data_IF_700990662031
#
_entry.id   IF_700990662031
#
_cell.length_a   1.000
_cell.length_b   1.000
_cell.length_c   1.000
_cell.angle_alpha   90.00
_cell.angle_beta   90.00
_cell.angle_gamma   90.00
#
_symmetry.space_group_name_H-M   'P 1'
#
loop_
_entity.id
_entity.type
_entity.pdbx_description
1 polymer ?
#
# COMPACT_ATOMS: atom_id res chain seq x y z
N UNK A 1 -9.58 -2.92 5.37
CA UNK A 1 -9.79 -1.35 5.96
C UNK A 1 -11.04 -1.01 6.80
N UNK A 2 -11.14 -0.24 7.56
CA UNK A 2 -12.37 -0.45 8.65
C UNK A 2 -13.25 1.03 8.06
N UNK A 3 -13.70 1.03 7.13
CA UNK A 3 -14.26 2.24 6.32
C UNK A 3 -15.53 3.02 7.34
N UNK A 4 -15.93 2.28 8.19
CA UNK A 4 -16.97 3.14 9.40
C UNK A 4 -15.65 4.19 10.30
N UNK A 5 -14.94 3.57 10.20
CA UNK A 5 -13.95 4.32 11.77
C UNK A 5 -13.27 5.88 10.12
N UNK A 6 -12.94 5.08 9.27
CA UNK A 6 -12.39 5.89 8.23
C UNK A 6 -13.08 7.07 8.10
N UNK A 7 -14.54 7.03 7.73
CA UNK A 7 -15.27 7.81 7.39
C UNK A 7 -15.81 9.09 8.78
N UNK A 8 -15.95 8.12 9.83
CA UNK A 8 -16.01 8.70 10.86
C UNK A 8 -14.83 9.53 11.56
N UNK A 9 -13.56 9.54 11.26
CA UNK A 9 -12.15 9.86 11.49
C UNK A 9 -12.11 11.30 10.49
N UNK A 10 -12.46 10.91 9.16
CA UNK A 10 -12.22 12.19 8.00
C UNK A 10 -13.35 13.56 8.40
N UNK A 11 -14.77 12.86 8.79
CA UNK A 11 -15.78 13.62 9.09
C UNK A 11 -15.61 14.59 10.34
N UNK A 12 -14.95 13.75 11.72
CA UNK A 12 -14.31 14.45 12.69
C UNK A 12 -13.50 15.62 12.43
N UNK A 13 -12.67 15.28 11.38
CA UNK A 13 -11.43 16.28 11.08
C UNK A 13 -11.57 16.96 10.38
N UNK A 14 -12.97 17.55 9.44
CA UNK A 14 -13.17 17.82 8.54
C UNK A 14 -12.39 17.60 7.21
N UNK A 15 -12.01 16.63 6.93
CA UNK A 15 -11.22 16.08 5.89
C UNK A 15 -11.83 15.47 4.79
N UNK A 16 -13.46 15.03 4.90
CA UNK A 16 -14.22 14.01 4.30
C UNK A 16 -14.47 14.78 2.92
N UNK A 17 -14.70 15.76 2.74
CA UNK A 17 -14.62 16.88 1.21
C UNK A 17 -13.08 16.26 0.73
N UNK A 18 -12.30 16.14 1.10
CA UNK A 18 -10.46 16.29 0.76
C UNK A 18 -10.46 14.92 0.17
N UNK A 19 -10.74 13.76 0.83
CA UNK A 19 -11.40 12.38 0.55
C UNK A 19 -12.00 11.38 0.43
N UNK A 20 -12.74 12.32 -0.23
CA UNK A 20 -14.32 11.54 -0.75
C UNK A 20 -13.68 10.06 -1.33
N UNK A 21 -12.99 10.57 -2.46
CA UNK A 21 -12.71 9.40 -3.39
C UNK A 21 -11.67 8.35 -2.67
N UNK A 22 -11.38 8.63 -1.10
CA UNK A 22 -10.72 7.44 -0.10
C UNK A 22 -11.88 6.33 0.09
N UNK A 23 -12.91 7.37 0.36
CA UNK A 23 -14.26 6.37 1.20
C UNK A 23 -14.57 5.77 0.18
N UNK A 24 -14.99 6.48 -1.11
CA UNK A 24 -15.76 5.89 -2.13
C UNK A 24 -14.74 4.21 -2.31
N UNK A 25 -13.38 4.53 -2.58
CA UNK A 25 -12.40 3.64 -2.82
C UNK A 25 -12.19 2.53 -2.50
N UNK A 26 -12.49 2.78 -1.02
CA UNK A 26 -12.03 1.85 0.54
C UNK A 26 -13.74 1.09 0.26
N UNK A 27 -15.10 1.30 -0.13
CA UNK A 27 -15.98 0.87 -0.22
C UNK A 27 -16.53 0.44 -1.20
N UNK A 28 -15.83 0.56 -2.22
CA UNK A 28 -15.89 0.40 -3.78
C UNK A 28 -14.57 -0.41 -4.35
N UNK A 29 -14.12 0.46 -5.30
CA UNK A 29 -12.56 -0.08 -5.85
C UNK A 29 -12.41 1.39 -6.27
N UNK A 30 -10.44 1.80 -6.51
CA UNK A 30 -10.08 2.69 -6.61
C UNK A 30 -9.62 2.81 -8.23
N UNK A 31 -9.91 4.16 -8.60
CA UNK A 31 -9.98 4.46 -10.24
C UNK A 31 -8.48 4.85 -10.03
N UNK A 32 -7.66 3.45 -10.94
CA UNK A 32 -6.67 3.59 -11.15
C UNK A 32 -6.11 4.74 -11.96
N UNK A 33 -6.85 5.37 -12.61
CA UNK A 33 -6.83 6.79 -14.39
C UNK A 33 -5.82 5.64 -15.10
N UNK A 34 -6.24 4.18 -15.13
CA UNK A 34 -5.40 3.81 -16.56
C UNK A 34 -6.49 3.69 -17.56
N UNK A 35 -5.97 4.61 -19.27
CA UNK A 35 -6.82 4.67 -19.91
C UNK A 35 -7.37 3.10 -20.77
N UNK A 36 -8.24 3.19 -21.30
CA UNK A 36 -8.46 2.25 -22.52
C UNK A 36 -7.75 2.04 -23.47
N UNK A 37 -7.20 0.94 -23.52
CA UNK A 37 -5.74 0.87 -24.46
C UNK A 37 -5.96 -0.37 -25.20
N UNK A 38 -5.14 -0.41 -26.17
CA UNK A 38 -5.26 -1.78 -27.11
C UNK A 38 -3.71 -2.05 -27.49
N UNK A 39 -3.35 -3.51 -27.59
CA UNK A 39 -1.62 -3.83 -28.36
C UNK A 39 -1.93 -4.41 -29.74
N UNK A 40 -2.00 -3.44 -30.63
CA UNK A 40 -2.55 -3.35 -31.89
C UNK A 40 -3.82 -3.78 -32.60
N UNK A 41 -4.07 -4.86 -32.39
CA UNK A 41 -5.44 -5.76 -32.47
C UNK A 41 -6.09 -6.12 -31.52
N UNK A 42 -5.57 -6.31 -30.57
CA UNK A 42 -5.75 -6.87 -29.47
C UNK A 42 -6.20 -6.00 -28.15
N UNK A 43 -7.41 -7.04 -27.54
CA UNK A 43 -7.72 -5.94 -26.29
C UNK A 43 -7.28 -6.44 -25.49
N UNK A 44 -6.76 -7.85 -25.10
CA UNK A 44 -6.17 -8.23 -24.08
C UNK A 44 -4.93 -9.27 -24.36
N UNK A 45 -3.84 -8.93 -24.03
CA UNK A 45 -2.66 -9.84 -24.23
C UNK A 45 -1.89 -10.23 -22.64
N UNK A 46 -1.51 -11.58 -22.92
CA UNK A 46 -0.87 -12.35 -21.87
C UNK A 46 0.22 -12.53 -22.29
N UNK A 47 1.75 -11.49 -22.07
CA UNK A 47 2.95 -12.46 -22.40
C UNK A 47 2.85 -14.03 -21.91
N UNK A 48 4.23 -14.40 -22.30
CA UNK A 48 4.37 -15.51 -21.70
C UNK A 48 5.41 -15.50 -20.33
N UNK A 49 5.71 -15.79 -19.35
CA UNK A 49 6.18 -15.76 -18.30
C UNK A 49 8.09 -15.75 -18.75
N UNK A 50 8.51 -14.59 -17.58
CA UNK A 50 9.81 -14.71 -18.25
C UNK A 50 10.99 -16.25 -17.78
N UNK A 51 11.75 -16.40 -18.12
CA UNK A 51 12.44 -17.80 -18.00
C UNK A 51 12.59 -17.94 -16.54
N UNK A 52 13.27 -16.33 -15.90
CA UNK A 52 13.54 -16.29 -14.59
C UNK A 52 12.41 -17.03 -13.77
N UNK A 53 11.70 -17.01 -14.17
CA UNK A 53 9.86 -17.42 -12.97
C UNK A 53 10.14 -19.23 -13.26
N UNK A 54 10.66 -19.52 -14.15
CA UNK A 54 10.70 -21.43 -14.01
C UNK A 54 11.87 -21.59 -12.93
N UNK A 55 12.85 -20.55 -12.74
CA UNK A 55 13.75 -21.12 -11.65
C UNK A 55 13.25 -20.87 -10.27
N UNK A 56 12.18 -19.91 -9.95
CA UNK A 56 11.58 -19.43 -8.79
C UNK A 56 9.91 -20.24 -8.32
N UNK A 57 9.66 -21.24 -9.76
CA UNK A 57 8.05 -21.73 -10.02
C UNK A 57 7.84 -22.45 -8.23
N UNK A 58 8.56 -23.21 -7.97
CA UNK A 58 8.14 -23.90 -6.39
C UNK A 58 7.43 -22.60 -5.79
N UNK A 59 8.45 -21.73 -5.42
CA UNK A 59 8.31 -20.56 -4.41
C UNK A 59 6.82 -19.75 -4.77
N UNK A 60 7.05 -19.06 -6.22
CA UNK A 60 5.98 -18.56 -6.40
C UNK A 60 4.43 -19.81 -6.51
N UNK A 61 4.10 -20.28 -6.47
CA UNK A 61 3.36 -21.32 -6.62
C UNK A 61 2.47 -21.99 -5.05
N UNK A 62 3.96 -21.64 -3.66
CA UNK A 62 3.37 -21.74 -2.52
C UNK A 62 3.09 -20.54 -2.12
N UNK A 63 3.60 -19.42 -2.88
CA UNK A 63 2.91 -17.67 -2.30
C UNK A 63 1.43 -17.64 -3.38
N UNK A 64 1.04 -18.55 -4.53
CA UNK A 64 -0.35 -18.54 -4.49
C UNK A 64 -1.31 -19.03 -3.54
N UNK A 65 -0.20 -20.23 -3.01
CA UNK A 65 -1.26 -20.90 -1.94
C UNK A 65 -1.61 -20.09 -0.54
N UNK A 66 -0.91 -19.42 -0.11
CA UNK A 66 -0.69 -18.29 0.73
C UNK A 66 -1.73 -17.02 0.25
N UNK A 67 -1.66 -16.40 -0.72
CA UNK A 67 -2.60 -15.02 -0.90
C UNK A 67 -3.93 -15.88 -1.70
N UNK A 68 -3.98 -17.23 -1.79
CA UNK A 68 -5.51 -17.35 -2.35
C UNK A 68 -6.32 -17.75 -0.65
N UNK A 69 -5.72 -18.51 0.08
CA UNK A 69 -5.99 -18.43 1.81
C UNK A 69 -6.33 -17.49 2.41
N UNK A 70 -5.62 -16.40 2.25
CA UNK A 70 -6.17 -14.77 2.79
C UNK A 70 -7.21 -14.28 1.96
N UNK A 71 -7.60 -14.72 0.42
CA UNK A 71 -8.67 -14.26 -0.80
C UNK A 71 -7.84 -13.49 -1.13
N UNK A 72 -6.89 -12.44 -1.17
CA UNK A 72 -6.24 -11.45 -2.30
C UNK A 72 -5.97 -11.81 -3.50
N UNK A 73 -6.16 -13.13 -3.84
CA UNK A 73 -6.07 -13.69 -5.40
C UNK A 73 -6.75 -14.89 -5.31
N UNK A 74 -7.84 -14.52 -7.01
CA UNK A 74 -8.84 -15.61 -7.33
C UNK A 74 -8.33 -16.68 -7.77
N UNK A 75 -9.00 -17.69 -7.84
CA UNK A 75 -8.55 -18.86 -8.44
C UNK A 75 -8.46 -18.70 -9.95
N UNK A 76 -7.75 -20.10 -10.26
CA UNK A 76 -7.42 -19.96 -12.30
C UNK A 76 -8.44 -20.20 -12.75
N UNK A 77 -8.55 -18.98 -14.13
CA UNK A 77 -9.63 -19.35 -15.02
C UNK A 77 -8.91 -19.96 -16.19
N UNK A 78 -9.05 -20.07 -17.70
CA UNK A 78 -9.19 -20.28 -18.77
C UNK A 78 -8.83 -18.38 -18.88
N UNK A 79 -8.07 -18.26 -20.10
CA UNK A 79 -7.95 -16.93 -20.79
C UNK A 79 -9.51 -15.89 -21.55
N UNK A 80 -9.85 -17.42 -21.83
CA UNK A 80 -11.34 -16.58 -22.29
C UNK A 80 -12.86 -16.74 -21.24
N UNK A 81 -12.31 -17.30 -20.20
CA UNK A 81 -13.20 -17.09 -18.71
C UNK A 81 -13.25 -15.55 -18.17
N UNK A 82 -11.58 -15.39 -18.38
CA UNK A 82 -11.08 -14.32 -17.82
C UNK A 82 -12.12 -12.64 -18.56
N UNK A 83 -11.51 -13.26 -19.87
CA UNK A 83 -12.10 -11.79 -20.89
C UNK A 83 -13.97 -11.48 -20.46
N UNK A 84 -14.73 -13.16 -20.40
CA UNK A 84 -15.86 -12.89 -20.33
C UNK A 84 -15.97 -12.55 -18.56
N UNK A 85 -15.67 -12.37 -17.85
CA UNK A 85 -15.33 -12.30 -15.83
C UNK A 85 -15.34 -10.57 -16.41
N UNK A 86 -14.66 -10.09 -17.21
CA UNK A 86 -14.01 -9.00 -16.88
C UNK A 86 -14.08 -8.43 -17.77
N UNK A 87 -15.57 -7.79 -18.32
CA UNK A 87 -15.99 -7.20 -19.56
C UNK A 87 -15.13 -6.11 -19.82
N UNK A 88 -15.22 -5.55 -21.24
CA UNK A 88 -14.17 -4.66 -22.03
C UNK A 88 -14.44 -3.39 -21.28
N UNK A 89 -15.81 -3.37 -21.15
CA UNK A 89 -16.00 -1.71 -19.60
C UNK A 89 -15.42 -1.70 -18.72
N UNK A 90 -15.16 -2.82 -17.75
CA UNK A 90 -14.74 -3.45 -16.39
C UNK A 90 -13.42 -3.07 -16.50
N UNK A 91 -12.38 -2.50 -17.75
CA UNK A 91 -10.58 -2.52 -17.43
C UNK A 91 -10.87 -1.03 -17.09
N UNK A 92 -11.34 -0.05 -16.82
CA UNK A 92 -10.88 1.01 -16.28
C UNK A 92 -10.98 1.26 -14.85
N UNK A 93 -11.50 0.35 -14.45
CA UNK A 93 -12.23 0.28 -12.88
C UNK A 93 -10.91 -1.25 -12.29
N UNK A 94 -9.87 -1.68 -12.86
CA UNK A 94 -9.08 -2.66 -12.76
C UNK A 94 -7.94 -2.33 -12.14
N UNK A 95 -8.42 -2.27 -10.25
CA UNK A 95 -7.00 -2.07 -9.83
C UNK A 95 -6.76 -4.12 -9.63
N UNK A 96 -6.81 -4.39 -10.86
CA UNK A 96 -6.85 -6.35 -11.06
C UNK A 96 -5.47 -6.82 -11.69
N UNK A 97 -4.80 -7.24 -11.35
CA UNK A 97 -3.76 -7.53 -11.83
C UNK A 97 -4.09 -9.42 -12.21
N UNK A 98 -3.57 -9.61 -13.35
CA UNK A 98 -3.74 -10.42 -13.77
C UNK A 98 -2.72 -11.66 -13.89
N UNK A 99 -2.50 -12.88 -13.61
CA UNK A 99 -1.00 -13.00 -13.44
C UNK A 99 -1.27 -14.77 -13.92
N UNK A 100 -0.09 -14.61 -15.34
CA UNK A 100 -0.54 -16.26 -16.02
C UNK A 100 0.23 -17.12 -15.10
N UNK A 101 0.10 -18.15 -14.76
CA UNK A 101 0.31 -19.50 -13.81
C UNK A 101 1.22 -20.03 -14.46
N UNK A 102 2.06 -20.92 -14.22
CA UNK A 102 2.84 -22.04 -15.16
C UNK A 102 1.67 -23.36 -16.38
N UNK A 103 0.83 -23.33 -15.70
CA UNK A 103 -0.21 -24.33 -16.74
C UNK A 103 -1.04 -23.43 -17.78
N UNK A 104 -0.80 -22.13 -18.18
CA UNK A 104 -1.26 -21.74 -18.71
C UNK A 104 -2.54 -20.98 -18.91
N UNK A 105 -3.09 -20.98 -17.16
CA UNK A 105 -4.06 -20.23 -16.30
C UNK A 105 -3.83 -18.87 -16.17
N UNK A 106 -4.96 -18.10 -15.87
CA UNK A 106 -4.71 -17.05 -15.15
C UNK A 106 -5.54 -16.67 -13.77
N UNK A 107 -4.64 -15.85 -13.12
CA UNK A 107 -4.98 -15.96 -11.77
C UNK A 107 -5.26 -14.07 -11.32
N UNK A 108 -6.47 -13.83 -10.72
CA UNK A 108 -6.86 -12.49 -10.45
C UNK A 108 -6.44 -11.94 -9.37
N UNK A 109 -5.62 -11.08 -8.79
CA UNK A 109 -5.26 -10.32 -8.01
C UNK A 109 -5.86 -8.81 -7.91
N UNK A 110 -7.30 -9.24 -7.26
CA UNK A 110 -7.88 -7.62 -7.13
C UNK A 110 -7.75 -6.48 -6.12
N UNK A 111 -6.22 -6.78 -5.43
CA UNK A 111 -5.92 -5.94 -4.40
C UNK A 111 -4.55 -4.73 -5.16
N UNK A 112 -4.19 -3.68 -4.34
CA UNK A 112 -3.51 -3.38 -4.90
C UNK A 112 -2.46 -3.86 -5.05
N UNK A 113 -1.39 -4.36 -6.36
CA UNK A 113 -0.65 -5.02 -6.32
C UNK A 113 0.94 -3.92 -6.36
N UNK A 114 1.57 -4.36 -6.32
CA UNK A 114 3.19 -3.65 -6.03
C UNK A 114 3.71 -3.67 -7.24
N UNK A 115 4.52 -2.46 -7.42
CA UNK A 115 4.90 -2.36 -8.87
C UNK A 115 4.20 -1.65 -9.66
N UNK A 116 2.96 -1.78 -9.92
CA UNK A 116 2.28 -0.68 -11.09
C UNK A 116 2.28 0.33 -10.57
N UNK A 117 2.57 1.40 -11.32
CA UNK A 117 2.88 3.06 -11.24
C UNK A 117 1.27 3.64 -10.63
N UNK A 118 -0.02 3.03 -11.39
CA UNK A 118 -1.01 3.40 -10.75
C UNK A 118 -1.96 3.26 -9.48
N UNK A 119 -0.67 1.57 -8.65
CA UNK A 119 -0.90 1.41 -7.18
C UNK A 119 -0.11 1.81 -6.85
N UNK A 120 0.68 2.99 -7.06
CA UNK A 120 1.24 3.40 -5.76
C UNK A 120 0.26 5.04 -5.79
N UNK A 121 -0.28 5.61 -6.61
CA UNK A 121 -1.34 6.52 -6.95
C UNK A 121 -2.66 6.24 -5.54
N UNK A 122 -2.88 5.21 -5.56
CA UNK A 122 -3.99 4.48 -4.76
C UNK A 122 -3.53 4.12 -3.38
N UNK A 123 -2.44 3.78 -3.07
CA UNK A 123 -1.52 3.82 -1.85
C UNK A 123 -0.68 5.32 -1.13
N UNK A 124 -1.15 5.97 -1.61
CA UNK A 124 -0.58 7.40 -1.64
C UNK A 124 -1.59 8.30 -1.34
N UNK A 125 -2.76 8.08 -1.80
CA UNK A 125 -3.96 9.34 -1.34
C UNK A 125 -4.82 8.60 -0.08
N UNK A 126 -4.68 7.17 0.25
CA UNK A 126 -4.85 6.31 1.26
C UNK A 126 -3.86 6.65 2.37
N UNK A 127 -3.04 6.67 2.02
CA UNK A 127 -1.74 6.82 3.45
C UNK A 127 -1.26 8.24 3.79
N UNK A 128 -2.16 9.65 2.92
CA UNK A 128 -1.89 10.96 2.82
C UNK A 128 -3.41 11.58 4.08
N UNK A 129 -4.11 10.48 3.65
CA UNK A 129 -5.30 10.62 4.50
C UNK A 129 -5.35 10.07 5.77
N UNK A 130 -4.61 9.24 6.16
CA UNK A 130 -4.39 8.57 7.48
C UNK A 130 -3.20 9.78 7.94
N UNK A 131 -2.20 9.98 7.18
CA UNK A 131 -1.10 11.13 7.91
C UNK A 131 -1.66 12.63 7.79
N UNK A 132 -2.55 12.98 7.61
CA UNK A 132 -3.75 13.80 7.66
C UNK A 132 -4.81 14.04 9.29
N UNK A 133 -5.42 12.80 9.20
CA UNK A 133 -6.29 12.33 10.70
C UNK A 133 -5.23 12.25 11.35
N UNK A 134 -3.86 11.35 11.46
CA UNK A 134 -3.11 11.47 12.97
C UNK A 134 -2.44 13.06 12.85
N UNK A 135 -1.95 14.08 12.04
CA UNK A 135 -1.94 15.37 12.12
C UNK A 135 -2.66 16.04 12.78
N UNK A 136 -3.90 15.56 12.95
CA UNK A 136 -5.10 16.65 13.46
C UNK A 136 -5.82 15.86 14.81
N UNK A 137 -5.58 14.44 15.12
CA UNK A 137 -6.09 13.70 16.39
C UNK A 137 -4.95 13.80 17.60
N UNK A 138 -3.29 14.21 16.90
CA UNK A 138 -2.68 14.12 18.02
C UNK A 138 -1.65 15.44 17.80
N UNK A 139 -0.83 15.97 18.97
CA UNK A 139 0.27 16.66 19.26
C UNK A 139 1.40 16.64 17.97
N UNK A 140 1.38 16.43 16.79
CA UNK A 140 2.88 15.64 15.90
C UNK A 140 2.69 16.75 15.30
N UNK A 141 3.96 17.44 15.29
CA UNK A 141 4.77 18.45 14.37
C UNK A 141 4.42 17.81 12.77
N UNK A 142 4.92 17.23 12.67
CA UNK A 142 4.87 16.30 10.52
C UNK A 142 5.32 15.17 11.04
N UNK A 143 4.63 14.25 9.84
CA UNK A 143 4.89 12.72 9.35
C UNK A 143 6.18 12.55 8.23
N UNK A 144 7.26 12.50 8.18
CA UNK A 144 7.67 11.81 7.05
C UNK A 144 7.57 10.42 6.83
N UNK A 145 6.95 10.36 5.24
CA UNK A 145 6.61 9.23 4.81
C UNK A 145 7.47 8.72 3.72
N UNK A 146 7.80 7.52 3.40
CA UNK A 146 8.08 6.70 2.19
C UNK A 146 7.92 5.72 2.06
N UNK A 147 6.99 5.50 1.59
CA UNK A 147 5.71 4.34 0.78
C UNK A 147 5.32 3.93 1.97
N UNK A 148 5.96 2.48 2.33
CA UNK A 148 5.21 1.71 3.78
C UNK A 148 6.28 2.34 5.34
N UNK A 149 7.30 3.07 5.07
CA UNK A 149 8.04 3.44 6.28
C UNK A 149 7.75 5.06 6.69
N UNK A 150 7.01 5.34 7.60
CA UNK A 150 7.11 6.67 8.61
C UNK A 150 7.94 7.29 9.42
N UNK A 151 8.42 8.42 9.76
CA UNK A 151 9.04 9.13 11.09
C UNK A 151 7.76 9.94 11.66
N UNK A 152 8.05 9.99 12.97
CA UNK A 152 6.72 10.53 13.38
C UNK A 152 7.49 11.72 14.62
N UNK A 153 7.08 12.92 14.30
CA UNK A 153 7.63 13.96 15.13
C UNK A 153 6.98 14.50 15.73
N UNK A 154 6.84 14.97 17.07
CA UNK A 154 6.78 15.92 18.27
C UNK A 154 7.32 16.50 18.88
N UNK A 155 6.60 17.48 19.73
CA UNK A 155 7.43 18.15 20.59
C UNK A 155 7.71 17.41 22.08
N UNK A 156 8.98 17.90 22.79
CA UNK A 156 9.48 16.99 23.65
C UNK A 156 8.24 16.71 25.33
N UNK A 157 7.36 17.89 25.05
CA UNK A 157 6.55 18.29 26.22
C UNK A 157 5.51 17.69 26.22
N UNK A 158 5.07 16.61 24.57
CA UNK A 158 3.96 16.29 24.11
C UNK A 158 3.95 14.49 25.00
N UNK A 159 2.48 14.50 26.19
CA UNK A 159 2.84 12.89 26.42
C UNK A 159 2.62 11.87 25.33
N UNK A 160 2.26 12.12 23.97
CA UNK A 160 2.29 11.16 22.84
C UNK A 160 3.29 10.27 22.99
N UNK A 161 2.39 9.13 22.76
CA UNK A 161 3.19 7.58 22.48
C UNK A 161 3.18 6.98 21.34
N UNK A 162 4.08 5.98 20.51
CA UNK A 162 4.11 5.14 19.43
C UNK A 162 2.82 4.36 19.38
N UNK A 163 2.47 3.79 20.74
CA UNK A 163 1.27 3.07 21.07
C UNK A 163 -0.02 4.11 20.76
N UNK A 164 -0.13 5.40 21.20
CA UNK A 164 -1.81 5.96 20.59
C UNK A 164 -2.26 6.07 19.34
N UNK A 165 -0.95 6.24 18.53
CA UNK A 165 -0.86 6.03 16.86
C UNK A 165 -0.93 5.07 16.23
N UNK A 166 -0.50 3.38 17.12
CA UNK A 166 -0.72 2.39 16.57
C UNK A 166 -2.15 2.31 16.99
N UNK A 167 -2.72 2.13 18.13
CA UNK A 167 -4.06 1.93 18.58
C UNK A 167 -5.17 2.47 17.04
N UNK A 168 -4.87 4.26 17.29
CA UNK A 168 -5.80 4.68 15.81
C UNK A 168 -5.60 4.04 14.19
N UNK A 169 -4.40 3.69 14.31
CA UNK A 169 -4.15 3.38 12.82
C UNK A 169 -4.76 1.97 12.82
N UNK A 170 -4.48 0.84 13.66
CA UNK A 170 -5.45 -0.61 13.67
C UNK A 170 -6.85 -0.09 13.86
N UNK A 171 -7.26 0.83 14.40
CA UNK A 171 -8.79 0.95 14.21
C UNK A 171 -9.33 1.44 12.83
N UNK A 172 -8.33 2.13 12.12
CA UNK A 172 -8.98 2.01 10.93
C UNK A 172 -8.46 0.93 9.68
N UNK A 173 -7.15 -0.10 10.85
CA UNK A 173 -7.59 -1.23 9.74
C UNK A 173 -5.89 -1.17 9.05
N UNK A 174 -5.33 0.11 9.32
CA UNK A 174 -3.97 0.07 9.12
C UNK A 174 -3.30 -0.92 9.91
N UNK A 175 -2.25 -1.46 8.83
CA UNK A 175 -1.33 -2.77 9.64
C UNK A 175 0.06 -2.53 10.08
N UNK A 176 0.16 -2.35 11.23
CA UNK A 176 1.29 -2.30 11.81
C UNK A 176 2.17 -3.25 11.95
N UNK A 177 3.50 -3.02 11.78
CA UNK A 177 4.33 -3.82 11.87
C UNK A 177 5.37 -3.73 13.95
N UNK A 178 4.23 -4.35 14.50
CA UNK A 178 4.61 -3.88 16.21
C UNK A 178 6.36 -4.58 16.17
N UNK A 179 6.96 -5.08 15.74
CA UNK A 179 8.31 -5.58 15.63
C UNK A 179 9.49 -4.80 15.60
N UNK A 180 8.99 -3.53 14.35
CA UNK A 180 9.55 -2.85 13.83
C UNK A 180 9.24 -1.79 14.91
N UNK A 181 8.28 -1.35 15.30
CA UNK A 181 8.08 -0.38 16.08
C UNK A 181 9.03 0.37 17.03
N UNK A 182 9.50 1.59 16.64
CA UNK A 182 10.33 2.13 18.01
C UNK A 182 9.65 3.41 18.62
N UNK A 183 9.98 3.38 20.09
CA UNK A 183 9.58 4.56 20.40
C UNK A 183 9.86 6.10 20.02
N UNK A 184 9.25 7.15 20.91
CA UNK A 184 9.59 8.40 20.56
C UNK A 184 11.39 8.46 20.56
N UNK A 185 12.56 8.95 20.19
CA UNK A 185 13.67 8.88 20.77
C UNK A 185 14.27 9.82 20.16
N UNK A 186 15.25 10.42 20.67
CA UNK A 186 16.12 11.70 20.16
C UNK A 186 16.71 11.50 18.58
N UNK A 187 17.35 10.90 19.28
CA UNK A 187 17.91 9.77 17.37
C UNK A 187 16.92 8.63 16.70
N UNK A 188 16.70 8.57 15.52
CA UNK A 188 15.78 7.84 14.93
C UNK A 188 16.77 6.88 14.00
N UNK A 189 16.14 6.07 13.48
CA UNK A 189 16.78 5.56 12.07
C UNK A 189 15.48 5.44 11.00
N UNK A 190 15.55 6.53 10.20
CA UNK A 190 15.02 5.73 9.14
C UNK A 190 15.17 6.48 7.44
N UNK A 191 14.84 5.37 6.75
CA UNK A 191 15.59 5.39 5.43
C UNK A 191 16.93 4.81 5.24
N UNK A 192 17.72 4.10 6.42
CA UNK A 192 19.01 4.12 6.45
C UNK A 192 19.75 5.35 6.78
N UNK A 193 18.91 6.46 6.98
CA UNK A 193 19.83 7.75 7.93
C UNK A 193 19.76 7.67 9.64
N UNK A 194 20.71 8.06 10.41
CA UNK A 194 19.74 8.54 11.79
C UNK A 194 19.52 9.81 11.57
N UNK A 195 18.59 10.25 11.93
CA UNK A 195 17.98 11.75 12.26
C UNK A 195 17.87 11.98 13.56
N UNK A 196 18.34 12.92 14.11
CA UNK A 196 18.59 13.99 15.68
C UNK A 196 17.29 14.83 15.92
N UNK A 197 16.27 14.42 16.20
CA UNK A 197 15.08 15.76 16.17
C UNK A 197 15.61 16.46 16.65
N UNK A 198 16.08 16.36 18.01
CA UNK A 198 16.37 18.00 18.44
C UNK A 198 17.74 18.52 17.94
N UNK A 199 18.70 18.15 17.42
CA UNK A 199 19.96 18.91 16.67
C UNK A 199 19.15 19.45 15.19
N UNK A 200 18.37 18.76 14.88
CA UNK A 200 17.88 19.07 13.47
C UNK A 200 18.55 18.47 12.69
N UNK A 201 19.56 17.04 12.87
CA UNK A 201 20.69 17.14 12.00
C UNK A 201 19.85 15.44 11.17
N UNK A 202 20.89 15.24 10.22
CA UNK A 202 20.67 13.96 9.17
C UNK A 202 21.92 13.40 9.18
N UNK A 203 22.32 12.43 9.63
CA UNK A 203 23.42 11.60 9.29
C UNK A 203 23.60 10.17 8.84
N UNK A 204 24.75 9.38 7.73
CA UNK A 204 24.47 8.25 8.13
C UNK A 204 25.11 7.29 9.15
N UNK A 205 24.90 6.42 9.11
CA UNK A 205 25.05 5.36 10.44
C UNK A 205 26.90 5.08 10.44
N UNK A 206 27.70 4.93 11.16
CA UNK A 206 28.76 5.47 11.31
C UNK A 206 29.59 3.53 11.05
N UNK A 207 28.63 2.75 10.29
CA UNK A 207 29.08 1.21 9.71
C UNK A 207 28.72 1.78 8.15
N UNK A 208 27.69 2.62 7.63
CA UNK A 208 27.58 3.09 6.27
C UNK A 208 29.36 3.63 5.29
N UNK A 209 29.68 4.88 6.71
CA UNK A 209 30.87 5.76 6.40
C UNK A 209 32.24 4.83 6.45
N UNK A 210 32.30 3.29 6.81
CA UNK A 210 32.85 2.76 7.21
C UNK A 210 33.34 1.99 6.05
N UNK A 211 32.31 1.57 5.32
CA UNK A 211 32.16 0.83 3.63
C UNK A 211 32.57 1.74 2.44
N UNK A 212 33.49 2.94 2.70
CA UNK A 212 34.14 3.98 1.58
C UNK A 212 35.12 3.78 1.58
#
# INVERSE_FOLDING_TARGET
MNTREWEKSLEKNNLIRKYKDVINGLKHVFDQGIPQHVIGEEHWYSPPNQKSAELSQKEIEENFVKELKVKQLYDSFTFEETKHRIGPSDTNILAVLMIRTFDDKVKINTTVAFGCIAGCGTFGIVTDAWQDILLKEFDLMNIFRWVDDALFLKETETTLNMESIVNMSQGLGVKTNLKKLTEFQREQQFLGFIWNGVERTVRLPDTKLQEK
#
